data_IF_034266169679
#
_entry.id   IF_034266169679
#
_cell.length_a   1.000
_cell.length_b   1.000
_cell.length_c   1.000
_cell.angle_alpha   90.00
_cell.angle_beta   90.00
_cell.angle_gamma   90.00
#
_symmetry.space_group_name_H-M   'P 1'
#
loop_
_entity.id
_entity.type
_entity.pdbx_description
1 polymer ?
#
# COMPACT_ATOMS: atom_id res chain seq x y z
N UNK A 1 -3.99 10.54 7.27
CA UNK A 1 -3.40 9.40 6.33
C UNK A 1 -2.35 9.84 5.71
N UNK A 2 -1.71 8.83 5.30
CA UNK A 2 -0.60 9.17 3.95
C UNK A 2 0.81 9.79 4.50
N UNK A 3 1.40 10.21 5.47
CA UNK A 3 2.14 10.68 5.88
C UNK A 3 3.40 9.71 6.24
N UNK A 4 3.18 8.71 6.01
CA UNK A 4 4.70 7.18 6.59
C UNK A 4 5.07 7.26 5.02
N UNK A 5 4.29 7.44 3.99
CA UNK A 5 4.35 7.05 2.64
C UNK A 5 5.06 8.59 1.88
N UNK A 6 4.48 9.41 2.97
CA UNK A 6 5.12 10.62 2.21
C UNK A 6 6.49 11.08 2.55
N UNK A 7 6.92 10.28 3.53
CA UNK A 7 8.03 10.53 4.18
C UNK A 7 9.17 10.00 3.30
N UNK A 8 8.80 8.49 3.00
CA UNK A 8 9.20 7.28 1.87
C UNK A 8 9.49 8.45 0.84
N UNK A 9 8.32 8.98 -0.11
CA UNK A 9 8.59 9.82 -0.89
C UNK A 9 9.81 11.22 -1.18
N UNK A 10 9.81 11.77 -0.03
CA UNK A 10 10.71 12.47 0.65
C UNK A 10 12.17 12.50 0.12
N UNK A 11 12.47 11.25 1.09
CA UNK A 11 14.04 10.77 0.80
C UNK A 11 13.92 10.31 -0.88
N UNK A 12 13.00 9.84 -1.45
CA UNK A 12 13.15 9.71 -2.83
C UNK A 12 13.01 11.10 -3.83
N UNK A 13 12.74 12.48 -2.95
CA UNK A 13 13.11 13.44 -3.48
C UNK A 13 12.21 13.78 -4.30
N UNK A 14 11.06 13.28 -3.93
CA UNK A 14 9.08 13.39 -4.82
C UNK A 14 8.34 14.02 -3.99
N UNK A 15 7.96 15.08 -4.76
CA UNK A 15 6.70 15.48 -4.00
C UNK A 15 5.52 14.69 -4.29
N UNK A 16 4.45 14.19 -3.16
CA UNK A 16 3.35 13.22 -2.74
C UNK A 16 2.61 14.05 -2.33
N UNK A 17 1.49 13.71 -3.34
CA UNK A 17 -0.06 13.61 -2.90
C UNK A 17 -0.25 13.04 -1.50
N UNK A 18 -0.79 13.66 -0.24
CA UNK A 18 -0.66 13.36 0.91
C UNK A 18 -1.70 12.31 0.66
N UNK A 19 -3.37 12.26 0.42
CA UNK A 19 -4.31 11.74 0.49
C UNK A 19 -4.68 10.80 -0.96
N UNK A 20 -3.47 10.97 -1.99
CA UNK A 20 -3.78 10.29 -3.26
C UNK A 20 -2.78 9.08 -3.11
N UNK A 21 -3.16 8.10 -4.76
CA UNK A 21 -1.88 7.59 -4.76
C UNK A 21 -0.94 8.00 -5.99
N UNK A 22 0.14 8.24 -5.88
CA UNK A 22 1.35 8.38 -6.86
C UNK A 22 2.18 7.31 -7.66
N UNK A 23 2.86 7.61 -8.97
CA UNK A 23 3.61 6.72 -9.64
C UNK A 23 5.00 7.27 -9.67
N UNK A 24 5.64 6.43 -9.34
CA UNK A 24 7.06 7.11 -9.26
C UNK A 24 7.75 6.04 -10.27
N UNK A 25 8.83 6.25 -11.01
CA UNK A 25 9.14 5.58 -12.00
C UNK A 25 10.80 6.25 -12.03
N UNK A 26 11.78 5.70 -11.80
CA UNK A 26 13.51 5.75 -12.20
C UNK A 26 13.70 7.33 -11.28
N UNK A 27 12.96 7.26 -10.10
CA UNK A 27 13.07 8.68 -9.32
C UNK A 27 12.21 9.85 -9.39
N UNK A 28 11.14 9.37 -10.11
CA UNK A 28 10.54 10.62 -10.78
C UNK A 28 8.65 9.88 -10.79
N UNK A 29 8.40 11.36 -10.50
CA UNK A 29 6.59 10.89 -10.34
C UNK A 29 6.27 11.73 -12.07
N UNK A 30 5.65 10.42 -12.64
CA UNK A 30 5.10 10.35 -13.61
C UNK A 30 3.52 10.04 -13.93
N UNK A 31 2.49 9.87 -12.69
CA UNK A 31 1.35 10.12 -12.28
C UNK A 31 1.41 10.50 -11.03
N UNK A 32 0.52 11.86 -10.75
CA UNK A 32 0.12 12.39 -9.34
C UNK A 32 -1.22 12.11 -9.31
N UNK A 33 -1.73 11.63 -8.19
CA UNK A 33 -2.77 11.57 -8.27
C UNK A 33 -3.64 10.84 -8.83
N UNK A 34 -3.07 9.36 -9.10
CA UNK A 34 -3.44 8.39 -9.97
C UNK A 34 -4.79 7.86 -10.11
N UNK A 35 -5.43 7.93 -11.07
CA UNK A 35 -6.90 6.91 -11.28
C UNK A 35 -6.63 5.51 -11.22
N UNK A 36 -7.68 4.68 -11.42
CA UNK A 36 -7.74 3.24 -11.59
C UNK A 36 -7.06 3.50 -12.85
N UNK A 37 -7.51 3.93 -13.65
CA UNK A 37 -7.42 3.58 -14.91
C UNK A 37 -5.68 4.17 -15.23
N UNK A 38 -5.36 4.97 -14.81
CA UNK A 38 -3.85 5.40 -14.72
C UNK A 38 -3.51 4.13 -14.28
N UNK A 39 -3.62 3.55 -13.41
CA UNK A 39 -2.92 2.57 -12.69
C UNK A 39 -2.74 1.30 -13.30
N UNK A 40 -4.15 1.55 -13.96
CA UNK A 40 -3.74 -0.28 -14.93
C UNK A 40 -3.30 -0.24 -16.08
N UNK A 41 -2.59 0.93 -16.56
CA UNK A 41 -1.87 1.35 -17.77
C UNK A 41 -0.79 1.30 -17.59
N UNK A 42 -0.43 1.77 -16.33
CA UNK A 42 0.93 1.71 -15.15
C UNK A 42 1.40 -0.37 -15.08
N UNK A 43 0.56 -0.68 -14.49
CA UNK A 43 0.97 -2.12 -14.16
C UNK A 43 1.00 -3.09 -15.52
N UNK A 44 -0.07 -2.87 -16.54
CA UNK A 44 0.06 -3.32 -17.88
C UNK A 44 1.65 -3.00 -18.60
N UNK A 45 2.13 -1.86 -18.14
CA UNK A 45 3.37 -1.88 -19.29
C UNK A 45 4.45 -2.32 -18.38
N UNK A 46 4.97 -2.54 -17.30
CA UNK A 46 5.84 -2.60 -16.22
C UNK A 46 5.44 -3.50 -14.92
N UNK A 47 6.59 -4.20 -14.58
CA UNK A 47 6.29 -4.61 -12.96
C UNK A 47 6.47 -3.28 -12.31
N UNK A 48 5.40 -3.72 -11.41
CA UNK A 48 5.21 -2.22 -10.03
C UNK A 48 5.04 -3.01 -9.10
N UNK A 49 5.29 -2.38 -8.21
CA UNK A 49 5.23 -2.65 -6.85
C UNK A 49 4.46 -1.38 -6.33
N UNK A 50 3.27 -2.09 -4.97
CA UNK A 50 2.49 -1.14 -4.11
C UNK A 50 3.16 -0.98 -3.08
N UNK A 51 3.18 0.42 -2.35
CA UNK A 51 3.66 0.77 -0.71
C UNK A 51 2.49 1.20 -0.89
N UNK A 52 2.06 0.86 0.47
CA UNK A 52 1.03 1.44 1.69
C UNK A 52 1.06 0.89 2.83
N UNK A 53 0.47 2.14 3.57
CA UNK A 53 0.25 1.85 4.99
C UNK A 53 -0.80 1.92 6.02
N UNK A 54 -1.02 1.42 7.15
CA UNK A 54 -1.72 0.92 7.69
C UNK A 54 -2.36 2.33 8.41
N UNK A 55 -3.80 2.62 7.43
CA UNK A 55 -5.10 3.70 8.81
C UNK A 55 -4.57 3.18 10.10
N UNK A 56 -4.29 4.65 10.67
CA UNK A 56 -4.47 4.25 12.44
C UNK A 56 -5.49 3.81 13.06
N UNK A 57 -5.68 3.28 13.88
CA UNK A 57 -6.64 3.26 15.05
C UNK A 57 -7.15 1.37 14.90
N UNK A 58 -7.51 1.42 13.09
CA UNK A 58 -7.88 -0.11 12.87
C UNK A 58 -7.34 -0.70 12.44
N UNK A 59 -5.86 -0.58 11.98
CA UNK A 59 -4.69 -1.64 10.69
C UNK A 59 -5.68 -1.87 9.86
N UNK A 60 -6.56 -0.98 9.01
CA UNK A 60 -6.97 -1.19 7.98
C UNK A 60 -5.67 -0.96 6.59
N UNK A 61 -5.38 -2.15 5.58
CA UNK A 61 -4.42 -1.80 4.59
C UNK A 61 -5.31 -1.20 3.49
N UNK A 62 -6.30 -1.96 3.00
CA UNK A 62 -6.71 -1.85 1.60
C UNK A 62 -8.41 -2.06 2.57
N UNK A 63 -8.99 -1.09 2.03
CA UNK A 63 -10.38 -1.03 2.63
C UNK A 63 -11.42 -0.65 1.22
N UNK A 64 -12.38 -0.86 1.31
CA UNK A 64 -13.83 -0.65 0.45
C UNK A 64 -14.25 0.43 -0.18
N UNK A 65 -14.32 1.25 -1.18
CA UNK A 65 -14.69 2.55 -2.07
C UNK A 65 -13.63 3.05 -2.49
N UNK A 66 -14.18 3.95 -3.27
CA UNK A 66 -13.38 4.38 -4.84
C UNK A 66 -11.66 4.20 -4.52
N UNK A 67 -11.76 3.39 -4.77
CA UNK A 67 -9.96 2.49 -4.94
C UNK A 67 -9.38 2.45 -6.27
N UNK A 68 -9.21 3.43 -5.95
CA UNK A 68 -7.47 3.12 -7.69
C UNK A 68 -6.69 2.27 -7.17
N UNK A 69 -6.71 1.86 -6.03
CA UNK A 69 -6.02 0.11 -6.44
C UNK A 69 -7.58 -0.63 -5.72
N UNK A 70 -7.68 -1.42 -7.44
CA UNK A 70 -8.65 -2.25 -7.26
C UNK A 70 -8.39 -3.71 -7.51
N UNK A 71 -9.14 -4.56 -6.89
CA UNK A 71 -8.89 -5.96 -7.71
C UNK A 71 -8.03 -6.12 -8.23
N UNK A 72 -8.75 -5.90 -9.59
CA UNK A 72 -8.18 -5.78 -10.98
C UNK A 72 -6.21 -5.64 -11.13
N UNK A 73 -6.09 -4.77 -10.32
CA UNK A 73 -4.46 -3.90 -9.95
C UNK A 73 -3.90 -5.06 -9.30
N UNK A 74 -4.46 -5.36 -8.01
CA UNK A 74 -3.75 -6.30 -7.13
C UNK A 74 -3.65 -7.77 -7.40
N UNK A 75 -4.36 -7.99 -8.25
CA UNK A 75 -4.05 -9.02 -9.19
C UNK A 75 -2.89 -9.17 -10.11
N UNK A 76 -2.88 -8.08 -10.76
CA UNK A 76 -2.28 -7.65 -11.99
C UNK A 76 -0.35 -7.40 -11.30
N UNK A 77 -0.28 -7.04 -10.10
CA UNK A 77 1.17 -6.69 -9.43
C UNK A 77 1.32 -7.83 -8.38
N UNK A 78 0.42 -8.73 -7.84
CA UNK A 78 0.79 -10.01 -7.53
C UNK A 78 1.06 -9.63 -5.85
N UNK A 79 0.81 -10.23 -4.62
CA UNK A 79 0.59 -9.98 -3.47
C UNK A 79 2.06 -9.72 -3.27
N UNK A 80 2.97 -10.69 -3.60
CA UNK A 80 4.33 -10.41 -3.33
C UNK A 80 5.27 -9.24 -3.78
N UNK A 81 4.47 -8.19 -4.26
CA UNK A 81 4.82 -6.86 -4.76
C UNK A 81 4.66 -6.12 -4.04
N UNK A 82 3.23 -6.24 -2.88
CA UNK A 82 2.88 -5.44 -1.51
C UNK A 82 4.35 -4.97 -0.65
N UNK A 83 4.37 -3.53 -0.19
CA UNK A 83 5.31 -3.70 0.93
C UNK A 83 4.67 -2.82 1.68
N UNK A 84 4.29 -3.01 2.42
CA UNK A 84 3.84 -2.87 4.14
C UNK A 84 4.55 -1.81 5.05
N UNK A 85 4.59 -0.11 4.53
CA UNK A 85 5.25 0.37 6.25
C UNK A 85 4.70 1.23 6.87
N UNK A 86 4.47 0.93 8.48
CA UNK A 86 4.19 1.92 9.58
C UNK A 86 5.33 2.32 10.42
N UNK A 87 4.94 2.94 11.04
CA UNK A 87 5.55 3.77 12.01
C UNK A 87 5.11 2.58 13.25
N UNK A 88 6.48 2.18 14.10
CA UNK A 88 5.86 1.62 15.47
C UNK A 88 4.60 2.46 16.16
N UNK A 89 4.43 3.44 16.38
CA UNK A 89 3.30 3.95 17.25
C UNK A 89 1.78 3.76 16.12
N UNK A 90 1.82 3.70 14.97
CA UNK A 90 0.95 2.80 14.09
C UNK A 90 0.40 1.31 14.35
N UNK A 91 1.64 0.69 14.48
CA UNK A 91 1.00 -0.16 15.19
C UNK A 91 1.01 -1.22 16.84
N UNK A 92 0.70 0.44 17.33
CA UNK A 92 1.34 0.07 18.98
C UNK A 92 -0.51 -0.12 19.16
N UNK A 93 -0.90 -1.02 20.34
CA UNK A 93 -2.17 -2.14 20.42
C UNK A 93 -2.97 -2.59 19.21
N UNK A 94 -2.09 -2.83 18.01
CA UNK A 94 -2.90 -3.71 16.47
C UNK A 94 -2.75 -4.46 17.27
N UNK A 95 -3.61 -5.58 16.96
CA UNK A 95 -3.23 -7.38 17.22
C UNK A 95 -3.28 -7.77 16.09
N UNK A 96 -4.00 -7.54 14.87
CA UNK A 96 -3.74 -7.57 13.42
C UNK A 96 -3.81 -6.32 12.66
N UNK A 97 -3.87 -5.81 11.31
CA UNK A 97 -3.73 -5.83 10.30
C UNK A 97 -5.58 -6.13 9.63
N UNK A 98 -6.25 -5.77 8.91
CA UNK A 98 -7.66 -6.01 8.14
C UNK A 98 -7.47 -5.51 6.42
N UNK A 99 -8.12 -6.47 5.69
CA UNK A 99 -8.31 -6.25 4.28
C UNK A 99 -9.84 -6.28 4.12
N UNK A 100 -10.01 -4.85 3.05
CA UNK A 100 -11.97 -5.33 2.52
C UNK A 100 -11.13 -4.64 0.87
N UNK A 101 -11.11 -5.87 0.07
CA UNK A 101 -11.05 -5.27 -1.08
C UNK A 101 -11.69 -5.36 -1.98
N UNK A 102 -13.25 -5.40 -1.07
CA UNK A 102 -14.57 -5.72 -1.92
C UNK A 102 -14.30 -6.96 -3.06
N UNK A 103 -13.76 -7.85 -2.81
CA UNK A 103 -13.13 -9.34 -3.46
C UNK A 103 -12.98 -10.19 -2.40
N UNK A 104 -13.64 -11.45 -2.19
CA UNK A 104 -13.60 -12.02 -1.20
C UNK A 104 -12.67 -13.48 -1.20
N UNK A 105 -12.25 -13.38 -2.51
CA UNK A 105 -10.69 -14.31 -3.00
C UNK A 105 -9.90 -13.84 -2.44
N UNK A 106 -9.43 -12.75 -3.38
CA UNK A 106 -8.70 -11.64 -2.96
C UNK A 106 -8.35 -11.19 -1.07
N UNK A 107 -9.40 -10.92 -0.28
CA UNK A 107 -9.38 -10.85 0.71
C UNK A 107 -8.48 -12.24 1.36
N UNK A 108 -9.33 -12.97 1.15
CA UNK A 108 -8.80 -15.14 1.68
C UNK A 108 -6.90 -15.32 0.89
N UNK A 109 -6.98 -14.80 -0.10
CA UNK A 109 -5.47 -14.87 -0.38
C UNK A 109 -4.47 -13.76 0.14
N UNK A 110 -5.11 -12.72 0.81
CA UNK A 110 -4.39 -11.75 1.42
C UNK A 110 -4.31 -12.47 3.10
N UNK A 111 -4.94 -12.91 3.56
CA UNK A 111 -4.75 -13.39 5.20
C UNK A 111 -3.68 -14.12 5.64
N UNK A 112 -3.55 -14.06 6.29
CA UNK A 112 -2.17 -14.58 7.09
C UNK A 112 -1.00 -13.58 7.48
N UNK A 113 0.17 -13.87 7.53
CA UNK A 113 1.20 -13.40 7.97
C UNK A 113 2.08 -12.23 7.43
N UNK A 114 2.15 -11.21 7.20
CA UNK A 114 2.84 -10.56 6.58
C UNK A 114 4.03 -9.56 7.21
N UNK A 115 4.95 -9.08 6.62
CA UNK A 115 6.13 -8.23 7.27
C UNK A 115 5.40 -7.03 7.14
N UNK A 116 5.65 -5.86 7.76
CA UNK A 116 5.54 -4.88 8.27
C UNK A 116 6.87 -4.11 8.24
N UNK A 117 7.21 -3.37 7.69
CA UNK A 117 8.96 -2.19 7.60
C UNK A 117 8.51 -1.27 9.11
N UNK A 118 9.10 -0.88 9.84
CA UNK A 118 8.90 -0.26 10.46
C UNK A 118 10.17 0.94 11.04
N UNK A 119 11.10 0.56 10.45
CA UNK A 119 12.48 1.22 10.26
C UNK A 119 13.72 0.52 9.90
N UNK A 120 14.63 1.47 9.79
CA UNK A 120 15.94 1.07 8.88
C UNK A 120 16.45 -0.14 9.56
N UNK A 121 16.34 -1.51 9.11
CA UNK A 121 16.29 -2.73 9.01
C UNK A 121 15.45 -3.28 10.38
N UNK A 122 14.15 -2.39 10.54
CA UNK A 122 13.97 -3.47 11.55
C UNK A 122 12.02 -3.47 11.42
N UNK A 123 11.67 -4.47 11.24
CA UNK A 123 10.38 -5.06 10.95
C UNK A 123 9.78 -5.88 11.79
N UNK A 124 8.23 -5.87 11.71
CA UNK A 124 7.14 -6.07 12.50
C UNK A 124 6.22 -7.51 11.74
N UNK A 125 6.49 -9.16 12.01
CA UNK A 125 5.31 -9.92 11.90
C UNK A 125 4.00 -9.67 12.29
N UNK A 126 3.11 -9.04 11.57
CA UNK A 126 1.90 -9.07 11.82
C UNK A 126 0.74 -9.84 10.98
N UNK A 127 -0.24 -10.33 11.87
CA UNK A 127 -1.55 -11.23 10.82
C UNK A 127 -2.28 -9.66 10.33
N UNK A 128 -2.80 -10.53 9.27
CA UNK A 128 -3.90 -9.84 8.34
C UNK A 128 -4.97 -10.57 9.18
N UNK A 129 -6.35 -10.45 8.93
CA UNK A 129 -7.67 -10.75 9.18
C UNK A 129 -8.60 -10.62 8.32
#
# INVERSE_FOLDING_TARGET
PGSTVAKVAELLGVDKTLLGIDVVRDGKLIVRDASEEDLLRVVEEAETWIVVSPLGGQGSLLGRGNQPISPRILRRVGLDHIIVIATPNKLRGLEALTVDTGDPDLDEALRGYRRVITGYHEERVMRIR
#
